data_IF_704886139551
#
_entry.id   IF_704886139551
#
_cell.length_a   1.000
_cell.length_b   1.000
_cell.length_c   1.000
_cell.angle_alpha   90.00
_cell.angle_beta   90.00
_cell.angle_gamma   90.00
#
_symmetry.space_group_name_H-M   'P 1'
#
loop_
_entity.id
_entity.type
_entity.pdbx_description
1 polymer ?
#
# COMPACT_ATOMS: atom_id res chain seq x y z
N UNK A 1 -3.02 11.15 -3.27
CA UNK A 1 -1.77 10.89 -2.86
C UNK A 1 -1.14 10.55 -1.67
N UNK A 2 -0.59 9.44 -1.23
CA UNK A 2 -0.30 9.32 0.03
C UNK A 2 1.15 9.98 -0.12
N UNK A 3 1.19 10.82 1.61
CA UNK A 3 2.29 11.55 1.42
C UNK A 3 3.36 10.52 1.42
N UNK A 4 5.07 11.17 1.28
CA UNK A 4 5.79 10.58 0.61
C UNK A 4 6.59 10.01 2.51
N UNK A 5 6.42 10.77 3.47
CA UNK A 5 7.16 10.00 4.68
C UNK A 5 6.26 8.40 5.04
N UNK A 6 4.93 8.37 4.65
CA UNK A 6 4.00 7.07 5.08
C UNK A 6 4.40 6.32 3.81
N UNK A 7 4.29 6.77 2.66
CA UNK A 7 4.98 5.93 1.33
C UNK A 7 6.20 5.02 2.03
N UNK A 8 7.24 5.84 2.57
CA UNK A 8 8.40 5.07 3.14
C UNK A 8 8.06 4.17 3.79
N UNK A 9 7.31 4.77 5.01
CA UNK A 9 7.02 3.43 6.21
C UNK A 9 6.14 2.18 5.21
N UNK A 10 5.11 2.48 4.97
CA UNK A 10 4.82 1.76 3.76
C UNK A 10 5.68 0.49 3.05
N UNK A 11 6.70 0.83 2.51
CA UNK A 11 7.83 0.31 1.50
C UNK A 11 8.75 -0.04 2.75
N UNK A 12 8.46 0.13 3.39
CA UNK A 12 9.79 -0.58 5.22
C UNK A 12 9.27 -1.60 5.57
N UNK A 13 7.98 -1.59 5.31
CA UNK A 13 7.17 -2.70 6.23
C UNK A 13 7.19 -3.79 5.15
N UNK A 14 6.89 -3.41 3.96
CA UNK A 14 7.09 -4.27 2.40
C UNK A 14 8.62 -4.62 2.30
N UNK A 15 9.13 -4.11 2.56
CA UNK A 15 11.06 -4.87 3.10
C UNK A 15 10.76 -5.76 3.81
N UNK A 16 10.23 -5.29 5.04
CA UNK A 16 10.39 -6.66 6.04
C UNK A 16 9.41 -7.85 5.85
N UNK A 17 8.46 -7.79 5.18
CA UNK A 17 7.47 -8.87 4.82
C UNK A 17 6.48 -8.88 5.25
N UNK A 18 6.06 -7.70 6.36
CA UNK A 18 5.34 -7.70 7.51
C UNK A 18 3.83 -7.55 6.73
N UNK A 19 3.46 -6.78 5.26
CA UNK A 19 2.70 -6.04 4.68
C UNK A 19 2.03 -7.56 4.22
N UNK A 20 0.10 -7.36 4.38
CA UNK A 20 -0.17 -8.13 3.53
C UNK A 20 -1.46 -6.90 2.65
N UNK A 21 -1.67 -7.69 1.25
CA UNK A 21 -2.65 -7.36 0.36
C UNK A 21 -4.20 -7.80 1.26
N UNK A 22 -5.30 -7.23 0.54
CA UNK A 22 -6.69 -7.77 0.86
C UNK A 22 -6.75 -9.39 0.38
N UNK A 23 -6.34 -9.67 -0.56
CA UNK A 23 -6.04 -11.00 -0.91
C UNK A 23 -5.57 -11.96 0.11
N UNK A 24 -4.62 -11.17 1.49
CA UNK A 24 -3.44 -12.02 2.27
C UNK A 24 -2.35 -12.55 1.75
N UNK A 25 -1.98 -12.20 0.53
CA UNK A 25 -0.85 -12.42 0.14
C UNK A 25 0.11 -11.22 0.79
N UNK A 26 1.41 -11.78 0.84
CA UNK A 26 2.43 -10.89 1.35
C UNK A 26 2.64 -9.82 0.10
N UNK A 27 2.69 -8.81 0.51
CA UNK A 27 3.02 -7.76 -0.43
C UNK A 27 5.03 -7.44 -0.92
N UNK A 28 5.40 -7.95 -1.54
CA UNK A 28 6.83 -8.26 -2.18
C UNK A 28 7.60 -6.85 -2.46
N UNK A 29 6.58 -6.47 -3.72
CA UNK A 29 6.86 -5.00 -4.45
C UNK A 29 6.58 -3.79 -3.33
N UNK A 30 7.48 -3.29 -3.82
CA UNK A 30 7.69 -1.50 -2.87
C UNK A 30 6.74 -0.81 -4.04
N UNK A 31 6.18 0.13 -3.68
CA UNK A 31 5.35 1.28 -4.38
C UNK A 31 6.23 2.39 -4.61
N UNK A 32 6.18 2.73 -5.89
CA UNK A 32 6.74 4.40 -6.07
C UNK A 32 5.76 5.43 -5.80
N UNK A 33 4.27 4.90 -5.91
CA UNK A 33 3.25 6.11 -5.17
C UNK A 33 1.91 5.32 -4.88
N UNK A 34 1.38 5.29 -4.19
CA UNK A 34 0.18 5.66 -3.82
C UNK A 34 -1.01 6.55 -3.33
N UNK A 35 -2.46 5.66 -3.95
CA UNK A 35 -3.68 6.43 -3.48
C UNK A 35 -3.90 5.76 -2.08
N UNK A 36 -4.57 6.99 -1.20
CA UNK A 36 -5.19 6.68 -0.06
C UNK A 36 -6.73 6.56 -0.34
N UNK A 37 -7.84 6.16 0.28
CA UNK A 37 -9.37 6.18 0.68
C UNK A 37 -9.25 7.33 1.43
N UNK A 38 -10.16 8.12 1.43
CA UNK A 38 -10.81 9.30 1.52
C UNK A 38 -10.57 9.00 3.26
N UNK A 39 -11.43 8.09 3.92
CA UNK A 39 -11.56 7.51 5.17
C UNK A 39 -9.87 7.23 5.88
N UNK A 40 -8.75 6.78 5.02
CA UNK A 40 -7.44 6.62 5.29
C UNK A 40 -7.25 5.24 5.97
N UNK A 41 -8.33 4.40 5.38
CA UNK A 41 -7.93 2.83 6.01
C UNK A 41 -7.21 2.26 5.00
N UNK A 42 -7.43 2.42 3.90
CA UNK A 42 -6.57 1.50 2.86
C UNK A 42 -5.63 2.43 1.45
N UNK A 43 -4.80 1.87 0.89
CA UNK A 43 -4.10 2.48 0.00
C UNK A 43 -3.85 1.34 -1.16
N UNK A 44 -4.06 2.00 -2.22
CA UNK A 44 -3.71 1.27 -2.94
C UNK A 44 -2.68 1.28 -4.03
N UNK A 45 -2.15 0.56 -4.75
CA UNK A 45 -0.80 1.06 -5.61
C UNK A 45 -0.76 1.48 -7.01
N UNK A 46 -0.09 2.29 -7.24
CA UNK A 46 0.16 3.40 -8.44
C UNK A 46 1.14 2.45 -9.06
N UNK A 47 1.41 1.93 -10.04
CA UNK A 47 2.06 1.35 -10.90
C UNK A 47 2.53 2.20 -12.23
N UNK A 48 3.55 2.27 -12.39
CA UNK A 48 3.84 3.18 -13.48
C UNK A 48 3.29 4.27 -13.78
N UNK A 49 2.54 5.28 -12.95
CA UNK A 49 1.46 6.33 -12.88
C UNK A 49 -0.28 6.29 -12.65
N UNK A 50 -0.19 4.64 -13.26
CA UNK A 50 -1.53 4.06 -13.31
C UNK A 50 -2.07 3.04 -11.97
N UNK A 51 -2.86 4.08 -11.42
CA UNK A 51 -3.33 3.15 -10.12
C UNK A 51 -4.10 1.77 -10.55
N UNK A 52 -3.86 0.96 -9.43
CA UNK A 52 -4.51 -0.28 -9.38
C UNK A 52 -5.44 -0.30 -8.54
N UNK A 53 -6.46 -0.31 -8.85
CA UNK A 53 -7.95 0.11 -8.08
C UNK A 53 -8.35 -1.15 -8.03
N UNK A 54 -7.83 -1.94 -7.19
CA UNK A 54 -8.34 -3.67 -7.56
C UNK A 54 -8.61 -4.22 -6.33
N UNK A 55 -9.72 -4.43 -5.57
CA UNK A 55 -9.68 -4.43 -4.00
C UNK A 55 -8.88 -5.59 -3.48
N UNK A 56 -8.66 -6.69 -3.97
CA UNK A 56 -7.63 -7.74 -3.82
C UNK A 56 -6.09 -7.01 -3.64
N UNK A 57 -5.61 -6.22 -4.45
CA UNK A 57 -4.34 -5.42 -4.20
C UNK A 57 -4.64 -4.47 -3.29
N UNK A 58 -5.29 -3.72 -2.58
CA UNK A 58 -5.53 -2.85 -1.34
C UNK A 58 -4.81 -3.32 -0.18
N UNK A 59 -4.60 -2.34 0.08
CA UNK A 59 -3.38 -2.44 1.66
C UNK A 59 -4.39 -2.10 2.82
N UNK A 60 -4.28 -2.86 3.92
CA UNK A 60 -5.40 -2.11 4.69
C UNK A 60 -4.03 -1.14 5.68
N UNK A 61 -4.21 0.30 6.38
CA UNK A 61 -3.47 1.27 6.95
C UNK A 61 -3.19 0.56 8.31
N UNK A 62 -4.09 -0.06 8.55
CA UNK A 62 -4.22 -0.37 10.31
C UNK A 62 -3.06 -1.42 10.54
N UNK A 63 -2.38 -2.08 9.40
CA UNK A 63 -1.42 -2.83 9.36
C UNK A 63 -0.01 -2.49 10.21
N UNK A 64 0.15 -1.02 9.82
CA UNK A 64 1.13 -0.49 10.38
C UNK A 64 1.22 0.52 11.91
N UNK A 65 -0.05 0.50 12.02
CA UNK A 65 -0.41 1.17 13.56
C UNK A 65 0.42 0.61 14.64
#
# INVERSE_FOLDING_TARGET
MLAKDKLARVNAAIDAGELRNHEGSTVSKVLDEALITDDGKRIYPVDDGIPVLLEDESIRMEQLA
#
